data_IF_656478341142
#
_entry.id   IF_656478341142
#
_cell.length_a   1.000
_cell.length_b   1.000
_cell.length_c   1.000
_cell.angle_alpha   90.00
_cell.angle_beta   90.00
_cell.angle_gamma   90.00
#
_symmetry.space_group_name_H-M   'P 1'
#
loop_
_entity.id
_entity.type
_entity.pdbx_description
1 polymer ?
#
# COMPACT_ATOMS: atom_id res chain seq x y z
N UNK A 1 -10.92 -22.61 -5.63
CA UNK A 1 -11.04 -21.77 -6.60
C UNK A 1 -12.24 -20.43 -7.16
N UNK A 2 -13.32 -21.42 -7.30
CA UNK A 2 -14.29 -20.70 -7.66
C UNK A 2 -14.70 -18.76 -7.02
N UNK A 3 -14.39 -19.14 -5.55
CA UNK A 3 -14.53 -17.75 -4.55
C UNK A 3 -13.93 -16.51 -4.79
N UNK A 4 -12.45 -16.68 -5.06
CA UNK A 4 -11.62 -15.63 -4.98
C UNK A 4 -11.68 -14.69 -6.33
N UNK A 5 -12.05 -15.02 -7.46
CA UNK A 5 -12.34 -14.34 -8.82
C UNK A 5 -13.42 -13.31 -8.11
N UNK A 6 -14.54 -13.72 -7.57
CA UNK A 6 -15.65 -13.31 -7.55
C UNK A 6 -15.63 -11.93 -6.45
N UNK A 7 -14.56 -11.76 -5.23
CA UNK A 7 -14.76 -10.91 -4.69
C UNK A 7 -13.80 -9.84 -5.62
N UNK A 8 -12.69 -9.88 -6.57
CA UNK A 8 -11.96 -9.07 -7.40
C UNK A 8 -13.17 -8.63 -8.31
N UNK A 9 -14.41 -9.33 -8.62
CA UNK A 9 -15.16 -8.63 -9.57
C UNK A 9 -16.16 -7.34 -8.65
N UNK A 10 -16.06 -8.11 -7.83
CA UNK A 10 -16.75 -7.70 -6.54
C UNK A 10 -16.48 -5.87 -5.88
N UNK A 11 -15.25 -5.81 -5.73
CA UNK A 11 -14.38 -4.96 -5.35
C UNK A 11 -14.57 -3.87 -6.87
N UNK A 12 -14.05 -4.38 -8.37
CA UNK A 12 -14.51 -3.29 -9.08
C UNK A 12 -15.86 -2.81 -9.40
N UNK A 13 -16.80 -4.00 -9.22
CA UNK A 13 -18.24 -3.50 -9.39
C UNK A 13 -18.38 -2.19 -8.52
N UNK A 14 -18.15 -2.30 -7.65
CA UNK A 14 -18.13 -1.39 -6.30
C UNK A 14 -17.65 0.24 -6.51
N UNK A 15 -15.87 -0.42 -7.11
CA UNK A 15 -15.40 1.01 -7.54
C UNK A 15 -16.40 1.63 -8.86
N UNK A 16 -16.74 1.17 -9.67
CA UNK A 16 -16.92 1.39 -11.10
C UNK A 16 -18.54 2.48 -10.71
N UNK A 17 -19.57 1.23 -9.57
CA UNK A 17 -20.56 2.39 -9.07
C UNK A 17 -19.96 3.39 -8.79
N UNK A 18 -19.32 3.33 -8.00
CA UNK A 18 -18.92 4.87 -6.83
C UNK A 18 -18.30 6.06 -7.99
N UNK A 19 -17.35 5.33 -8.95
CA UNK A 19 -16.90 6.24 -9.85
C UNK A 19 -17.80 6.92 -11.32
N UNK A 20 -19.07 6.03 -11.14
CA UNK A 20 -19.75 6.07 -12.42
C UNK A 20 -19.13 6.13 -13.75
N UNK A 21 -18.07 5.00 -13.60
CA UNK A 21 -17.30 4.86 -15.02
C UNK A 21 -16.51 3.53 -14.68
N UNK A 22 -17.54 2.61 -15.50
CA UNK A 22 -17.50 1.25 -15.79
C UNK A 22 -16.33 0.90 -16.86
N UNK A 23 -15.23 1.42 -17.89
CA UNK A 23 -13.87 1.81 -18.01
C UNK A 23 -12.83 2.04 -17.65
N UNK A 24 -12.80 2.25 -16.25
CA UNK A 24 -12.26 2.23 -15.29
C UNK A 24 -11.30 1.15 -14.98
N UNK A 25 -10.17 1.25 -14.66
CA UNK A 25 -8.93 0.29 -14.39
C UNK A 25 -8.44 0.73 -12.84
N UNK A 26 -8.94 0.36 -12.32
CA UNK A 26 -8.92 1.18 -10.92
C UNK A 26 -7.00 0.53 -10.39
N UNK A 27 -6.17 1.15 -9.73
CA UNK A 27 -4.40 0.96 -9.55
C UNK A 27 -4.94 0.15 -8.07
N UNK A 28 -6.16 0.73 -7.29
CA UNK A 28 -6.10 0.25 -5.59
C UNK A 28 -7.81 -0.45 -5.36
N UNK A 29 -7.80 -1.46 -4.59
CA UNK A 29 -8.56 -2.16 -4.65
C UNK A 29 -8.63 -2.72 -2.92
N UNK A 30 -10.04 -2.52 -1.90
CA UNK A 30 -9.38 -2.69 -1.06
C UNK A 30 -10.61 -4.30 -0.63
N UNK A 31 -9.58 -4.97 0.34
CA UNK A 31 -10.34 -6.05 0.88
C UNK A 31 -10.45 -6.30 2.49
N UNK A 32 -11.14 -7.12 3.16
CA UNK A 32 -11.15 -7.42 4.70
C UNK A 32 -10.68 -8.26 4.87
N UNK A 33 -10.44 -8.82 6.31
CA UNK A 33 -9.41 -9.92 6.38
C UNK A 33 -9.59 -11.31 5.68
N UNK A 34 -10.86 -11.59 5.83
CA UNK A 34 -11.20 -12.55 4.80
C UNK A 34 -11.40 -12.49 3.40
N UNK A 35 -10.70 -11.21 2.78
CA UNK A 35 -10.24 -11.27 1.26
C UNK A 35 -11.23 -10.83 0.87
N UNK A 36 -12.10 -10.70 1.77
CA UNK A 36 -14.04 -10.00 0.61
C UNK A 36 -13.48 -8.42 0.34
N UNK A 37 -14.35 -8.02 -0.76
CA UNK A 37 -13.96 -6.96 -1.10
C UNK A 37 -14.83 -5.99 -0.40
N UNK A 38 -13.88 -4.86 0.83
CA UNK A 38 -14.51 -3.92 1.15
C UNK A 38 -15.73 -2.72 0.72
N UNK A 39 -16.74 -3.08 1.47
CA UNK A 39 -17.25 -2.36 1.21
C UNK A 39 -17.72 -0.16 0.43
N UNK A 40 -16.81 -0.21 1.81
CA UNK A 40 -16.90 1.58 2.63
C UNK A 40 -15.55 1.76 1.54
N UNK A 41 -14.39 1.04 1.85
CA UNK A 41 -13.03 1.54 1.01
C UNK A 41 -13.26 1.23 -0.26
N UNK A 42 -13.44 -0.01 -1.08
CA UNK A 42 -13.78 0.08 -2.69
C UNK A 42 -15.10 1.44 -3.20
N UNK A 43 -15.82 1.65 -2.12
CA UNK A 43 -16.09 3.00 -2.42
C UNK A 43 -15.83 4.41 -2.24
N UNK A 44 -14.76 4.48 -1.41
CA UNK A 44 -13.64 6.07 -0.96
C UNK A 44 -12.52 5.79 -2.22
N UNK A 45 -12.60 4.44 -2.70
CA UNK A 45 -11.47 4.24 -3.92
C UNK A 45 -12.50 5.20 -5.14
N UNK A 46 -13.21 4.53 -5.72
CA UNK A 46 -14.23 4.96 -6.47
C UNK A 46 -14.37 6.76 -6.71
N UNK A 47 -14.89 7.00 -5.55
CA UNK A 47 -14.92 8.16 -4.96
C UNK A 47 -13.76 9.12 -5.57
N UNK A 48 -12.40 8.88 -5.12
CA UNK A 48 -11.68 9.75 -5.95
C UNK A 48 -11.66 9.69 -7.19
N UNK A 49 -11.22 8.78 -8.20
CA UNK A 49 -11.71 8.83 -9.19
C UNK A 49 -12.86 9.91 -9.64
N UNK A 50 -14.14 9.90 -8.88
CA UNK A 50 -15.53 10.53 -9.10
C UNK A 50 -14.63 12.30 -9.03
N UNK A 51 -14.73 12.29 -7.68
CA UNK A 51 -14.33 13.97 -7.40
C UNK A 51 -12.55 14.56 -7.80
N UNK A 52 -12.09 14.08 -8.02
CA UNK A 52 -10.17 13.98 -8.26
C UNK A 52 -9.77 13.75 -9.48
N UNK A 53 -8.46 14.26 -10.07
CA UNK A 53 -7.42 13.74 -11.15
C UNK A 53 -6.85 13.02 -11.00
N UNK A 54 -7.53 11.49 -10.58
CA UNK A 54 -6.45 10.12 -10.35
C UNK A 54 -5.06 10.52 -11.33
N UNK A 55 -5.49 10.90 -12.63
CA UNK A 55 -3.71 11.14 -13.08
C UNK A 55 -2.75 11.93 -12.98
N UNK A 56 -3.43 13.45 -12.11
CA UNK A 56 -3.00 14.45 -11.31
C UNK A 56 -1.87 13.16 -9.97
N UNK A 57 -3.00 12.57 -9.43
CA UNK A 57 -2.54 12.13 -7.97
C UNK A 57 -1.39 10.96 -8.14
N UNK A 58 -1.78 10.07 -9.40
CA UNK A 58 -0.86 8.85 -10.09
C UNK A 58 0.43 9.74 -10.00
N UNK A 59 0.33 10.91 -10.40
CA UNK A 59 2.10 11.63 -10.79
C UNK A 59 2.44 12.13 -10.10
N UNK A 60 1.66 12.54 -8.99
CA UNK A 60 1.97 13.17 -7.51
C UNK A 60 2.79 11.78 -6.85
N UNK A 61 1.95 10.31 -6.81
CA UNK A 61 2.80 9.34 -6.19
C UNK A 61 3.99 8.35 -7.31
N UNK A 62 3.73 8.97 -7.96
CA UNK A 62 5.04 8.51 -9.11
C UNK A 62 6.42 9.68 -8.83
N UNK A 63 6.26 10.62 -8.53
CA UNK A 63 7.24 11.65 -7.94
C UNK A 63 8.04 10.89 -6.50
N UNK A 64 7.21 10.25 -5.73
CA UNK A 64 7.67 9.36 -4.17
C UNK A 64 8.12 8.83 -4.68
N UNK A 65 8.32 7.30 -5.74
CA UNK A 65 8.31 6.30 -5.45
C UNK A 65 9.95 5.67 -5.53
N UNK A 66 10.83 7.14 -5.03
CA UNK A 66 12.26 6.42 -4.95
C UNK A 66 11.95 6.94 -3.44
N UNK A 67 10.92 6.96 -2.93
CA UNK A 67 11.09 6.92 -1.34
C UNK A 67 10.36 5.61 -0.57
N UNK A 68 10.91 4.71 0.26
CA UNK A 68 10.39 3.34 0.51
C UNK A 68 9.06 3.78 1.13
N UNK A 69 8.88 4.63 1.69
CA UNK A 69 7.40 5.15 2.19
C UNK A 69 6.97 5.57 1.48
N UNK A 70 6.36 5.63 -0.06
CA UNK A 70 5.33 6.35 -0.88
C UNK A 70 4.23 5.37 -0.39
N UNK A 71 4.31 4.03 -0.49
CA UNK A 71 3.05 3.42 0.08
C UNK A 71 2.45 3.89 1.10
N UNK A 72 3.18 4.26 2.04
CA UNK A 72 2.67 4.81 3.30
C UNK A 72 2.20 6.46 3.11
N UNK A 73 2.30 7.08 2.36
CA UNK A 73 2.17 8.49 1.70
C UNK A 73 1.02 8.14 1.30
N UNK A 74 0.42 7.54 0.31
CA UNK A 74 -0.53 7.22 -0.06
C UNK A 74 -2.15 6.80 0.41
N UNK A 75 -1.83 5.60 1.45
CA UNK A 75 -2.30 5.49 2.66
C UNK A 75 -3.08 6.84 3.33
N UNK A 76 -2.08 7.85 3.97
CA UNK A 76 -2.72 8.87 4.64
C UNK A 76 -3.33 10.04 3.71
N UNK A 77 -2.49 9.97 2.36
CA UNK A 77 -3.23 10.81 1.43
C UNK A 77 -4.92 10.48 1.37
N UNK A 78 -5.24 8.95 0.79
CA UNK A 78 -6.31 8.19 1.41
C UNK A 78 -7.10 8.23 2.19
N UNK A 79 -6.45 8.31 4.14
CA UNK A 79 -7.00 8.66 4.66
C UNK A 79 -7.92 10.03 4.64
N UNK A 80 -6.80 11.48 4.43
CA UNK A 80 -7.93 12.60 4.11
C UNK A 80 -8.59 12.60 3.44
N UNK A 81 -8.84 12.64 2.23
CA UNK A 81 -9.50 12.27 1.42
C UNK A 81 -11.12 11.31 1.73
N UNK A 82 -10.66 10.39 2.50
CA UNK A 82 -12.28 9.69 3.04
C UNK A 82 -12.79 10.50 3.89
N UNK A 83 -12.16 11.69 4.39
CA UNK A 83 -12.81 12.66 5.60
C UNK A 83 -13.81 13.41 4.34
N UNK A 84 -13.07 13.80 3.90
CA UNK A 84 -14.25 15.25 2.66
C UNK A 84 -15.12 14.02 1.65
N UNK A 85 -14.43 13.56 1.47
CA UNK A 85 -15.46 12.27 0.66
C UNK A 85 -16.76 12.04 0.80
N UNK A 86 -16.36 11.49 2.30
CA UNK A 86 -17.68 11.35 3.43
C UNK A 86 -18.71 12.29 3.83
N UNK A 87 -18.05 13.83 3.84
CA UNK A 87 -18.68 14.76 4.14
C UNK A 87 -19.81 15.93 3.06
N UNK A 88 -18.95 14.85 1.92
CA UNK A 88 -19.96 15.42 0.41
C UNK A 88 -20.96 14.12 0.26
N UNK A 89 -20.59 12.65 -0.33
CA UNK A 89 -21.71 12.17 0.07
C UNK A 89 -22.55 11.34 0.72
N UNK A 90 -22.29 11.50 2.14
CA UNK A 90 -23.07 10.94 3.46
C UNK A 90 -24.43 11.72 3.31
N UNK A 91 -24.54 13.21 3.16
CA UNK A 91 -25.79 13.33 2.25
C UNK A 91 -26.88 12.95 1.59
N UNK A 92 -26.54 12.17 0.75
CA UNK A 92 -27.38 11.64 -0.94
C UNK A 92 -27.33 10.21 -0.73
N UNK A 93 -25.94 9.65 0.20
CA UNK A 93 -25.95 8.45 0.34
C UNK A 93 -26.11 8.34 2.02
N UNK A 94 -27.41 7.90 2.58
CA UNK A 94 -27.02 7.63 4.15
C UNK A 94 -26.61 6.07 4.26
N UNK A 95 -26.78 5.05 3.13
CA UNK A 95 -25.44 4.13 3.78
C UNK A 95 -24.50 4.04 4.42
N UNK A 96 -23.34 5.03 3.75
CA UNK A 96 -22.13 5.18 3.78
C UNK A 96 -22.12 5.56 5.60
N UNK A 97 -22.77 6.23 6.18
CA UNK A 97 -22.89 6.30 7.64
C UNK A 97 -22.68 5.31 8.53
N UNK A 98 -23.78 4.09 8.42
CA UNK A 98 -23.48 2.56 8.72
C UNK A 98 -22.01 2.28 8.45
N UNK A 99 -22.06 2.16 7.28
CA UNK A 99 -20.64 1.35 6.27
C UNK A 99 -19.30 1.56 7.27
N UNK A 100 -19.05 3.37 7.33
CA UNK A 100 -17.81 4.53 7.59
C UNK A 100 -18.08 3.99 9.57
N UNK A 101 -19.68 4.30 9.95
CA UNK A 101 -19.10 3.33 11.35
C UNK A 101 -19.02 2.10 12.24
N UNK A 102 -19.08 1.31 10.98
CA UNK A 102 -19.22 -0.16 11.35
C UNK A 102 -17.68 -0.82 10.76
N UNK A 103 -17.13 -0.20 9.79
CA UNK A 103 -15.64 -0.02 9.55
C UNK A 103 -14.91 0.57 10.79
N UNK A 104 -15.12 1.83 11.44
CA UNK A 104 -14.29 2.50 12.44
C UNK A 104 -14.67 2.15 13.80
N UNK A 105 -15.65 1.14 14.40
CA UNK A 105 -15.67 0.71 15.36
C UNK A 105 -14.74 -0.95 15.18
N UNK A 106 -15.06 -1.56 13.95
CA UNK A 106 -13.46 -2.11 13.84
C UNK A 106 -11.77 -2.03 14.33
N UNK A 107 -12.24 -0.86 13.24
CA UNK A 107 -10.31 -0.51 13.64
C UNK A 107 -10.55 0.37 14.96
N UNK A 108 -11.01 0.48 15.53
CA UNK A 108 -11.11 1.29 16.92
C UNK A 108 -11.02 0.03 18.10
N UNK A 109 -11.50 -1.05 17.90
CA UNK A 109 -11.58 -2.33 18.68
C UNK A 109 -10.27 -3.36 18.22
N UNK A 110 -9.48 -2.59 17.20
CA UNK A 110 -7.72 -3.49 17.03
C UNK A 110 -6.99 -3.08 17.71
N UNK A 111 -6.61 -3.28 18.92
CA UNK A 111 -6.14 -3.11 20.07
C UNK A 111 -4.08 -3.29 19.90
N UNK A 112 -4.01 -4.11 18.93
CA UNK A 112 -2.25 -4.88 17.89
C UNK A 112 -1.99 -3.73 16.71
N UNK A 113 -1.76 -2.47 17.30
CA UNK A 113 -1.00 -1.96 16.39
C UNK A 113 0.11 -2.07 16.27
N UNK A 114 0.65 -2.18 14.81
CA UNK A 114 2.46 -2.51 15.00
C UNK A 114 3.21 -1.86 13.98
N UNK A 115 2.55 -1.56 13.15
CA UNK A 115 2.89 0.01 12.41
C UNK A 115 2.30 1.44 12.77
N UNK A 116 3.41 2.90 12.46
CA UNK A 116 2.77 3.97 12.46
C UNK A 116 1.05 3.81 11.85
N UNK A 117 1.10 3.52 10.62
CA UNK A 117 0.07 3.88 9.86
C UNK A 117 -1.59 3.48 10.78
N UNK A 118 -1.26 2.25 11.17
CA UNK A 118 -2.63 1.80 12.09
C UNK A 118 -2.61 2.51 13.30
N UNK A 119 -1.45 3.45 14.11
CA UNK A 119 -1.64 3.86 14.81
C UNK A 119 -2.92 5.41 14.32
N UNK A 120 -2.29 5.96 13.43
CA UNK A 120 -2.65 7.04 12.78
C UNK A 120 -4.28 6.08 12.44
N UNK A 121 -4.63 5.52 11.89
CA UNK A 121 -6.20 4.72 11.08
C UNK A 121 -6.74 4.73 12.63
N UNK A 122 -5.99 4.20 13.63
CA UNK A 122 -7.21 3.72 14.89
C UNK A 122 -7.30 4.84 15.13
N UNK A 123 -6.48 5.92 15.73
CA UNK A 123 -6.55 7.34 16.38
C UNK A 123 -7.89 8.25 15.19
N UNK A 124 -7.82 8.06 14.25
CA UNK A 124 -8.90 9.07 13.28
C UNK A 124 -10.12 8.11 13.26
N UNK A 125 -10.07 6.99 13.30
CA UNK A 125 -11.48 6.17 13.50
C UNK A 125 -11.93 6.18 14.80
N UNK A 126 -11.29 6.55 15.94
CA UNK A 126 -11.81 6.75 17.52
C UNK A 126 -12.24 7.95 17.96
N UNK A 127 -11.64 8.88 16.80
CA UNK A 127 -12.45 10.13 17.17
C UNK A 127 -13.86 10.45 16.26
N UNK A 128 -14.16 9.52 15.16
CA UNK A 128 -15.13 9.22 14.53
C UNK A 128 -16.24 8.53 15.33
N UNK A 129 -15.66 7.19 16.15
CA UNK A 129 -16.65 6.75 16.81
C UNK A 129 -17.12 7.50 18.24
N UNK A 130 -16.04 8.55 18.86
CA UNK A 130 -16.34 8.90 19.98
C UNK A 130 -15.43 8.39 21.40
N UNK A 131 -14.49 7.45 20.60
CA UNK A 131 -13.76 6.98 21.97
C UNK A 131 -12.37 8.00 21.77
N UNK A 132 -12.51 8.38 23.13
CA UNK A 132 -11.31 9.27 23.42
C UNK A 132 -9.58 7.81 23.56
N UNK A 133 -9.18 8.01 23.15
CA UNK A 133 -7.17 7.32 22.99
C UNK A 133 -6.43 8.27 23.60
N UNK A 134 -5.46 8.11 23.98
CA UNK A 134 -4.22 8.75 24.27
C UNK A 134 -2.94 8.42 23.02
N UNK A 135 -3.52 9.55 22.32
CA UNK A 135 -1.96 9.17 21.06
C UNK A 135 -1.28 10.40 21.20
N UNK A 136 -0.13 10.41 20.96
CA UNK A 136 0.76 11.45 20.51
C UNK A 136 0.52 12.33 19.81
N UNK A 137 0.36 13.85 20.16
CA UNK A 137 0.32 15.44 20.37
C UNK A 137 0.15 14.95 18.19
N UNK A 138 1.58 14.66 18.24
CA UNK A 138 1.86 14.76 16.49
C UNK A 138 0.78 14.13 15.91
N UNK A 139 0.46 13.15 15.99
CA UNK A 139 -0.51 12.29 15.91
C UNK A 139 -2.07 12.76 15.52
N UNK A 140 -2.61 13.71 16.53
CA UNK A 140 -3.05 14.62 17.11
C UNK A 140 -3.25 15.66 15.75
N UNK A 141 -2.26 16.31 15.73
CA UNK A 141 -1.92 17.88 15.62
C UNK A 141 -2.27 16.95 13.41
N UNK A 142 -1.36 15.78 13.16
CA UNK A 142 -1.53 15.23 11.93
C UNK A 142 -3.17 15.00 11.23
N UNK A 143 -3.62 14.27 12.49
CA UNK A 143 -5.70 14.35 12.17
C UNK A 143 -6.28 15.60 12.12
N UNK A 144 -5.77 16.28 12.58
CA UNK A 144 -6.17 18.22 12.45
C UNK A 144 -5.91 18.54 10.94
N UNK A 145 -5.07 18.48 10.50
CA UNK A 145 -4.37 18.61 9.30
C UNK A 145 -4.80 17.84 7.89
N UNK A 146 -5.57 16.67 8.30
CA UNK A 146 -6.02 15.43 6.91
C UNK A 146 -7.27 15.86 6.68
N UNK A 147 -7.58 16.64 7.91
CA UNK A 147 -9.18 17.69 7.43
C UNK A 147 -9.20 18.53 6.32
N UNK A 148 -8.93 17.40 4.98
CA UNK A 148 -9.19 17.99 3.80
C UNK A 148 -10.62 18.28 3.30
N UNK A 149 -10.90 19.48 2.40
CA UNK A 149 -12.23 19.79 2.20
C UNK A 149 -12.72 19.34 0.83
N UNK A 150 -13.80 19.41 0.35
CA UNK A 150 -14.17 18.89 -0.94
C UNK A 150 -13.82 19.73 -1.93
N UNK A 151 -14.18 20.93 -1.32
CA UNK A 151 -13.98 21.94 -2.51
C UNK A 151 -12.36 22.65 -2.72
N UNK A 152 -11.28 21.40 -2.36
CA UNK A 152 -10.40 21.99 -2.87
C UNK A 152 -9.95 21.15 -3.95
N UNK A 153 -9.45 21.27 -5.13
CA UNK A 153 -8.94 21.00 -6.32
C UNK A 153 -8.31 20.04 -6.15
N UNK A 154 -7.22 19.07 -6.91
CA UNK A 154 -6.14 17.92 -7.04
C UNK A 154 -4.71 18.63 -6.87
N UNK A 155 -4.74 19.63 -7.12
CA UNK A 155 -3.43 20.14 -6.81
C UNK A 155 -3.45 20.77 -5.55
N UNK A 156 -4.34 21.57 -5.18
CA UNK A 156 -4.66 22.06 -3.78
C UNK A 156 -4.77 20.86 -2.48
N UNK A 157 -5.16 19.59 -3.29
CA UNK A 157 -5.11 18.39 -1.97
C UNK A 157 -3.45 17.90 -1.87
N UNK A 158 -2.52 17.73 -3.52
CA UNK A 158 -1.51 17.57 -3.37
C UNK A 158 -0.07 18.31 -2.56
N UNK A 159 -0.97 19.84 -2.84
CA UNK A 159 -0.10 20.93 -1.85
C UNK A 159 -0.14 20.57 -0.58
N UNK A 160 -1.45 20.51 -0.16
CA UNK A 160 -1.87 19.93 1.45
C UNK A 160 -1.09 18.89 1.56
N UNK A 161 -1.34 17.90 0.70
CA UNK A 161 -0.04 16.39 1.34
C UNK A 161 1.18 16.47 1.44
N UNK A 162 1.75 17.50 0.29
CA UNK A 162 3.23 17.67 0.76
C UNK A 162 3.75 18.88 1.77
N UNK A 163 2.60 19.46 2.14
CA UNK A 163 2.87 20.28 4.05
C UNK A 163 2.84 19.20 4.75
N UNK A 164 1.93 17.97 4.68
CA UNK A 164 1.69 17.06 5.92
C UNK A 164 3.30 16.07 5.52
N UNK A 165 3.60 15.52 4.37
CA UNK A 165 4.77 15.13 4.42
C UNK A 165 6.14 15.41 4.83
N UNK A 166 6.10 16.81 4.40
CA UNK A 166 6.90 17.77 5.50
C UNK A 166 7.11 18.26 6.58
N UNK A 167 6.22 18.08 7.12
CA UNK A 167 5.66 18.67 8.85
C UNK A 167 6.24 17.36 9.48
N UNK A 168 5.32 16.23 9.04
CA UNK A 168 5.08 14.98 10.06
C UNK A 168 6.18 13.96 9.72
N UNK A 169 6.52 13.77 8.38
CA UNK A 169 7.34 12.54 8.08
C UNK A 169 8.94 12.58 7.42
N UNK A 170 9.14 14.17 7.38
CA UNK A 170 10.41 14.38 6.84
C UNK A 170 11.23 15.20 8.29
N UNK A 171 12.27 14.40 9.11
CA UNK A 171 12.81 14.81 10.21
C UNK A 171 13.78 16.14 9.86
N UNK A 172 13.96 16.23 8.58
CA UNK A 172 15.15 17.59 8.21
C UNK A 172 14.46 18.69 8.30
N UNK A 173 13.27 19.01 8.44
CA UNK A 173 12.10 19.89 8.12
C UNK A 173 11.51 20.24 9.58
N UNK A 174 11.15 19.17 10.45
CA UNK A 174 10.40 19.16 11.71
C UNK A 174 10.60 17.88 12.62
N UNK A 175 11.93 17.96 13.71
CA UNK A 175 12.07 16.96 14.74
C UNK A 175 10.69 16.89 15.63
N UNK A 176 10.13 18.11 15.91
CA UNK A 176 9.05 18.03 17.06
C UNK A 176 8.10 17.31 16.55
N UNK A 177 7.60 17.40 15.17
CA UNK A 177 6.56 16.71 14.74
C UNK A 177 6.44 15.51 14.29
N UNK A 178 8.13 15.26 13.86
CA UNK A 178 8.36 13.67 13.28
C UNK A 178 7.64 12.49 13.81
N UNK A 179 6.64 11.70 13.33
CA UNK A 179 5.89 10.15 13.83
C UNK A 179 6.76 9.20 13.42
N UNK A 180 7.39 9.04 12.34
CA UNK A 180 8.44 7.56 11.88
C UNK A 180 9.19 7.08 12.51
N UNK A 181 9.60 7.66 14.31
CA UNK A 181 10.58 7.20 14.92
C UNK A 181 10.42 6.26 15.96
N UNK A 182 9.64 5.43 15.26
CA UNK A 182 9.30 4.17 15.86
C UNK A 182 10.68 2.89 15.54
N UNK A 183 11.64 3.05 15.97
CA UNK A 183 12.44 2.16 16.44
C UNK A 183 13.37 1.25 17.80
N UNK A 184 12.12 0.37 18.68
CA UNK A 184 12.75 0.13 19.59
C UNK A 184 12.46 0.62 20.94
N UNK A 185 11.32 0.26 21.35
CA UNK A 185 10.67 -0.23 23.27
C UNK A 185 9.61 -1.23 22.52
N UNK A 186 9.61 -2.19 22.85
CA UNK A 186 9.71 -3.07 24.18
C UNK A 186 10.34 -4.41 23.88
N UNK A 187 12.00 -4.50 23.71
CA UNK A 187 12.84 -5.28 24.29
C UNK A 187 13.85 -5.53 25.08
N UNK A 188 13.80 -4.47 26.08
CA UNK A 188 14.35 -4.16 27.35
C UNK A 188 12.99 -3.85 28.74
N UNK A 189 12.44 -5.27 28.99
CA UNK A 189 12.11 -4.90 30.66
C UNK A 189 11.69 -6.57 30.71
N UNK A 190 12.73 -7.14 31.22
CA UNK A 190 13.18 -7.80 32.77
C UNK A 190 13.74 -8.95 32.78
N UNK A 191 14.97 -9.09 33.24
CA UNK A 191 15.97 -10.10 34.16
C UNK A 191 14.95 -10.54 34.53
N UNK A 192 15.30 -11.96 34.82
CA UNK A 192 14.72 -12.89 35.65
C UNK A 192 13.71 -13.82 35.84
N UNK A 193 13.90 -14.91 35.93
CA UNK A 193 13.12 -16.16 36.16
C UNK A 193 11.67 -16.61 36.12
N UNK A 194 11.98 -18.33 35.47
CA UNK A 194 10.76 -19.35 35.49
C UNK A 194 9.85 -19.30 35.22
N UNK A 195 9.87 -20.68 34.32
CA UNK A 195 8.54 -20.70 33.34
C UNK A 195 7.96 -21.14 35.18
N UNK A 196 6.24 -21.66 35.32
CA UNK A 196 5.80 -22.91 34.57
C UNK A 196 4.57 -22.85 33.77
N UNK A 197 4.84 -24.21 33.19
CA UNK A 197 3.75 -25.06 31.96
C UNK A 197 2.54 -25.11 33.06
N UNK A 198 0.86 -24.45 32.50
CA UNK A 198 -0.65 -24.91 32.40
C UNK A 198 -1.14 -25.03 31.15
N UNK A 199 -1.67 -26.13 31.31
CA UNK A 199 -2.49 -26.39 29.74
C UNK A 199 -4.17 -25.99 29.93
N UNK A 200 -4.46 -25.59 28.56
CA UNK A 200 -5.99 -25.25 28.07
C UNK A 200 -6.90 -25.12 29.04
N UNK A 201 -7.63 -24.06 28.42
CA UNK A 201 -8.89 -24.13 28.02
C UNK A 201 -9.51 -22.39 27.02
N UNK A 202 -10.27 -22.36 26.53
CA UNK A 202 -11.10 -21.48 25.47
C UNK A 202 -11.01 -19.88 25.58
N UNK A 203 -10.91 -19.57 24.36
CA UNK A 203 -11.42 -18.28 24.14
C UNK A 203 -11.24 -16.66 24.17
N UNK A 204 -9.73 -16.36 23.85
CA UNK A 204 -8.86 -15.43 23.66
C UNK A 204 -8.36 -15.25 22.01
N UNK A 205 -8.88 -14.11 21.65
CA UNK A 205 -8.02 -13.18 20.63
C UNK A 205 -7.88 -13.78 19.30
N UNK A 206 -8.84 -12.52 18.73
CA UNK A 206 -8.42 -12.79 17.48
C UNK A 206 -7.00 -12.35 16.63
N UNK A 207 -6.86 -13.53 16.35
CA UNK A 207 -5.55 -13.69 15.56
C UNK A 207 -5.70 -14.22 14.12
N UNK A 208 -5.54 -12.84 13.29
CA UNK A 208 -5.45 -13.09 12.15
C UNK A 208 -4.47 -13.61 10.87
N UNK A 209 -4.98 -14.99 11.19
CA UNK A 209 -3.99 -16.22 10.21
C UNK A 209 -4.26 -15.90 8.51
N UNK A 210 -3.00 -15.55 7.91
CA UNK A 210 -3.15 -15.82 6.69
C UNK A 210 -3.30 -17.47 6.36
N UNK A 211 -4.41 -17.31 5.58
CA UNK A 211 -4.28 -18.89 4.58
C UNK A 211 -4.00 -17.79 2.64
N UNK A 212 -3.11 -18.24 2.72
CA UNK A 212 -2.22 -17.94 1.69
C UNK A 212 -1.67 -19.21 1.52
N UNK A 213 -2.89 -20.11 0.23
CA UNK A 213 -2.44 -21.15 -0.57
C UNK A 213 -1.78 -20.00 -1.63
N UNK A 214 -1.00 -19.67 -1.68
CA UNK A 214 0.12 -19.97 -3.02
C UNK A 214 1.45 -20.15 -2.11
N UNK A 215 1.50 -21.60 -1.77
CA UNK A 215 2.90 -21.88 -0.82
C UNK A 215 4.18 -21.71 -1.77
N UNK A 216 5.26 -21.54 -1.66
CA UNK A 216 5.75 -21.02 -0.20
C UNK A 216 6.72 -20.22 -0.31
N UNK A 217 7.50 -19.93 1.06
CA UNK A 217 9.23 -19.42 0.99
C UNK A 217 8.31 -17.84 2.42
N UNK A 218 8.80 -18.46 3.18
CA UNK A 218 8.79 -17.67 4.59
C UNK A 218 9.26 -16.35 4.67
N UNK A 219 8.72 -14.90 4.47
CA UNK A 219 9.46 -14.25 5.26
C UNK A 219 8.50 -14.00 6.20
N UNK A 220 9.73 -14.10 7.42
CA UNK A 220 8.98 -13.74 9.07
C UNK A 220 9.60 -12.33 8.93
N UNK A 221 8.24 -11.71 8.94
CA UNK A 221 8.47 -10.17 9.18
C UNK A 221 6.73 -10.09 9.95
N UNK A 222 7.13 -9.52 11.41
CA UNK A 222 6.13 -9.79 12.45
C UNK A 222 5.57 -8.08 12.34
N UNK A 223 3.78 -8.41 11.50
CA UNK A 223 3.28 -6.86 11.13
C UNK A 223 2.11 -7.12 10.93
N UNK A 224 1.30 -7.09 12.08
CA UNK A 224 -0.38 -7.41 11.68
C UNK A 224 -1.17 -5.85 11.33
N UNK A 225 -1.55 -6.30 9.91
CA UNK A 225 -2.97 -5.56 9.23
C UNK A 225 -2.24 -4.35 8.31
N UNK A 226 -1.21 -4.46 7.84
CA UNK A 226 -1.04 -3.11 6.43
C UNK A 226 -1.51 -3.69 5.21
N UNK A 227 -2.76 -4.95 5.12
CA UNK A 227 -3.40 -5.47 3.86
C UNK A 227 -4.59 -5.23 3.80
N UNK A 228 -5.09 -3.66 3.73
CA UNK A 228 -6.65 -3.36 3.38
C UNK A 228 -6.53 -2.92 1.89
N UNK A 229 -5.43 -2.51 1.90
CA UNK A 229 -5.02 -2.23 0.19
C UNK A 229 -4.34 -3.19 -0.90
N UNK A 230 -5.13 -3.59 -1.49
CA UNK A 230 -3.82 -4.69 -2.72
C UNK A 230 -4.15 -3.88 -3.57
N UNK A 231 -2.26 -3.13 -3.74
CA UNK A 231 -1.94 -2.39 -4.93
C UNK A 231 -2.06 -3.69 -6.51
N UNK A 232 -2.51 -3.36 -7.58
CA UNK A 232 -2.69 -3.68 -8.81
C UNK A 232 -1.37 -3.65 -9.97
N UNK A 233 -0.60 -4.39 -9.74
CA UNK A 233 0.25 -4.81 -10.75
C UNK A 233 1.41 -3.50 -11.84
N UNK A 234 1.23 -2.35 -11.11
CA UNK A 234 2.13 -0.89 -11.79
C UNK A 234 3.21 -1.42 -11.60
N UNK A 235 4.14 -2.01 -10.92
CA UNK A 235 5.35 -2.18 -9.96
C UNK A 235 6.28 -3.12 -11.38
N UNK A 236 5.67 -4.71 -10.89
CA UNK A 236 5.86 -5.70 -11.93
C UNK A 236 6.26 -5.39 -13.55
N UNK A 237 5.11 -4.48 -13.77
CA UNK A 237 5.61 -4.12 -15.37
C UNK A 237 6.36 -3.01 -15.40
N UNK A 238 6.90 -2.01 -14.64
CA UNK A 238 7.66 -0.97 -14.80
C UNK A 238 9.07 -1.55 -14.25
N UNK A 239 9.16 -2.40 -13.64
CA UNK A 239 10.38 -3.31 -13.40
C UNK A 239 11.01 -4.03 -14.33
N UNK A 240 9.82 -4.69 -15.07
CA UNK A 240 10.09 -5.73 -16.41
C UNK A 240 10.95 -4.59 -17.30
N UNK A 241 10.11 -3.60 -17.46
CA UNK A 241 10.39 -2.66 -18.71
C UNK A 241 11.37 -1.70 -17.93
N UNK A 242 11.74 -1.71 -17.18
CA UNK A 242 13.27 -1.17 -16.58
C UNK A 242 13.83 -2.33 -17.06
N UNK A 243 14.44 -3.27 -16.71
CA UNK A 243 15.04 -4.96 -17.47
C UNK A 243 15.48 -4.47 -18.81
N UNK A 244 14.35 -4.47 -19.08
CA UNK A 244 13.82 -4.36 -20.72
C UNK A 244 14.76 -3.57 -21.47
N UNK A 245 14.86 -2.07 -20.81
CA UNK A 245 15.42 -0.98 -21.22
C UNK A 245 16.79 -0.80 -20.81
N UNK A 246 17.24 -1.71 -20.20
CA UNK A 246 18.58 -1.41 -19.39
C UNK A 246 19.53 -3.20 -20.09
N UNK A 247 18.67 -4.27 -19.87
CA UNK A 247 19.74 -5.32 -20.55
C UNK A 247 18.93 -5.92 -21.78
N UNK A 248 18.42 -5.13 -22.85
CA UNK A 248 17.70 -5.84 -23.96
C UNK A 248 16.16 -6.71 -23.85
N UNK A 249 15.92 -7.13 -24.79
CA UNK A 249 14.63 -7.70 -25.05
C UNK A 249 14.53 -8.94 -24.47
N UNK A 250 13.79 -9.42 -23.41
CA UNK A 250 13.63 -10.79 -23.20
C UNK A 250 12.88 -11.61 -24.38
N UNK A 251 14.16 -13.07 -24.22
CA UNK A 251 13.76 -14.03 -25.33
C UNK A 251 12.40 -14.91 -24.73
N UNK A 252 12.06 -15.26 -23.52
CA UNK A 252 10.98 -15.95 -23.21
C UNK A 252 9.88 -14.95 -23.09
N UNK A 253 8.49 -15.23 -24.14
CA UNK A 253 7.41 -14.97 -23.39
C UNK A 253 6.88 -15.19 -22.01
N UNK A 254 6.23 -13.82 -21.56
CA UNK A 254 5.94 -13.12 -19.97
C UNK A 254 5.48 -14.29 -19.46
N UNK A 255 4.50 -15.41 -20.38
CA UNK A 255 3.87 -16.80 -19.12
C UNK A 255 4.99 -17.41 -18.92
N UNK A 256 6.07 -17.83 -19.88
CA UNK A 256 6.82 -18.82 -19.80
C UNK A 256 7.91 -18.74 -18.41
N UNK A 257 8.47 -17.15 -18.61
CA UNK A 257 9.22 -16.44 -17.53
C UNK A 257 8.48 -16.60 -16.16
N UNK A 258 7.34 -16.10 -16.07
CA UNK A 258 7.18 -16.29 -15.14
C UNK A 258 6.60 -17.56 -14.39
N UNK A 259 6.29 -18.43 -15.25
CA UNK A 259 6.56 -19.76 -14.66
C UNK A 259 8.12 -20.64 -14.44
N UNK A 260 8.96 -19.58 -14.69
CA UNK A 260 10.38 -20.14 -14.76
C UNK A 260 10.57 -19.29 -13.22
N UNK A 261 10.28 -18.13 -13.01
CA UNK A 261 10.22 -17.74 -11.96
C UNK A 261 9.86 -18.12 -10.49
N UNK A 262 8.15 -18.37 -11.00
CA UNK A 262 8.21 -19.51 -9.81
C UNK A 262 9.15 -20.86 -9.07
N UNK A 263 9.53 -21.75 -10.33
CA UNK A 263 10.18 -22.50 -10.11
C UNK A 263 11.95 -22.17 -9.69
N UNK A 264 12.45 -21.25 -10.08
CA UNK A 264 13.65 -20.94 -9.80
C UNK A 264 13.79 -19.45 -8.63
N UNK A 265 12.70 -18.99 -8.17
CA UNK A 265 13.59 -17.81 -7.73
C UNK A 265 12.32 -17.96 -6.67
N UNK A 266 12.98 -19.13 -5.80
CA UNK A 266 13.06 -19.72 -4.19
C UNK A 266 13.01 -18.51 -3.68
N UNK A 267 12.74 -19.20 -1.97
CA UNK A 267 13.45 -18.71 -0.44
C UNK A 267 14.09 -17.05 -0.72
N UNK A 268 14.83 -17.17 -0.50
CA UNK A 268 15.88 -15.13 -1.09
C UNK A 268 15.54 -14.48 -1.78
N UNK A 269 15.15 -15.26 -3.23
CA UNK A 269 14.76 -14.75 -4.32
C UNK A 269 13.83 -14.75 -4.75
N UNK A 270 12.51 -14.87 -4.01
CA UNK A 270 11.41 -14.99 -4.58
C UNK A 270 10.91 -13.23 -4.93
N UNK A 271 11.28 -12.47 -4.63
CA UNK A 271 10.72 -11.19 -5.40
C UNK A 271 11.98 -10.73 -6.08
N UNK A 272 12.92 -11.66 -7.20
CA UNK A 272 13.73 -11.65 -8.04
C UNK A 272 12.94 -11.22 -9.34
N UNK A 273 13.43 -10.81 -10.58
CA UNK A 273 12.99 -11.18 -11.83
C UNK A 273 13.94 -11.78 -12.46
N UNK A 274 13.73 -12.64 -13.38
CA UNK A 274 14.51 -13.48 -14.12
C UNK A 274 14.03 -13.04 -15.91
N UNK A 275 15.25 -12.55 -16.59
CA UNK A 275 15.33 -12.06 -17.34
C UNK A 275 16.41 -12.13 -18.80
N UNK A 276 15.85 -13.32 -19.70
CA UNK A 276 16.65 -14.20 -20.81
C UNK A 276 17.05 -13.26 -21.72
N UNK A 277 18.14 -12.40 -22.23
CA UNK A 277 18.39 -11.61 -22.99
C UNK A 277 19.15 -11.94 -23.71
N UNK A 278 19.29 -11.28 -25.02
CA UNK A 278 20.86 -11.87 -25.90
C UNK A 278 21.34 -10.03 -26.45
N UNK A 279 21.01 -9.05 -25.24
CA UNK A 279 21.31 -8.02 -25.15
C UNK A 279 21.31 -7.13 -26.46
N UNK A 280 19.86 -7.49 -27.18
CA UNK A 280 19.23 -6.98 -28.34
C UNK A 280 17.96 -5.84 -27.87
N UNK A 281 18.57 -4.45 -28.06
CA UNK A 281 17.44 -3.37 -27.98
C UNK A 281 16.44 -3.43 -28.72
N UNK A 282 15.47 -2.30 -28.29
CA UNK A 282 14.54 -1.65 -29.44
C UNK A 282 15.64 -0.27 -29.63
N UNK A 283 15.15 0.43 -31.12
CA UNK A 283 15.88 0.81 -31.68
C UNK A 283 15.88 2.29 -31.18
N UNK A 284 15.95 2.77 -29.94
CA UNK A 284 15.69 4.03 -29.02
C UNK A 284 17.26 4.98 -28.31
N UNK A 285 17.23 5.87 -28.16
CA UNK A 285 18.37 6.73 -27.71
C UNK A 285 18.88 6.15 -26.72
N UNK A 286 18.53 5.73 -25.61
CA UNK A 286 18.84 5.06 -24.41
C UNK A 286 19.79 4.28 -24.98
N UNK A 287 18.95 3.10 -25.35
CA UNK A 287 19.36 1.72 -25.59
C UNK A 287 20.73 1.52 -26.54
N UNK A 288 20.66 2.30 -27.39
CA UNK A 288 22.47 2.56 -28.44
C UNK A 288 23.30 2.80 -26.96
N UNK A 289 23.04 3.65 -26.27
CA UNK A 289 24.20 4.11 -25.29
C UNK A 289 24.28 2.85 -24.46
N UNK A 290 23.78 2.16 -24.11
CA UNK A 290 24.05 0.67 -22.92
C UNK A 290 24.69 -0.16 -23.86
N UNK A 291 23.73 -0.43 -25.25
CA UNK A 291 24.60 -1.56 -26.43
C UNK A 291 25.87 -1.44 -26.52
N UNK A 292 26.29 0.02 -26.34
CA UNK A 292 28.11 0.78 -26.93
C UNK A 292 28.58 -0.23 -25.82
N UNK A 293 28.31 0.31 -24.39
CA UNK A 293 28.78 0.42 -22.91
C UNK A 293 28.70 -1.37 -22.74
N UNK A 294 27.73 -2.40 -22.97
CA UNK A 294 28.00 -3.55 -23.25
C UNK A 294 28.76 -4.13 -24.03
N UNK A 295 28.59 -3.90 -25.45
CA UNK A 295 29.76 -4.30 -26.07
C UNK A 295 31.19 -4.08 -25.83
N UNK A 296 31.49 -2.92 -25.16
CA UNK A 296 33.04 -2.07 -24.68
C UNK A 296 33.35 -3.61 -23.67
N UNK A 297 32.32 -3.46 -22.75
CA UNK A 297 32.43 -4.49 -21.40
C UNK A 297 32.52 -5.86 -21.77
N UNK A 298 31.78 -6.68 -22.80
CA UNK A 298 32.25 -7.90 -23.70
C UNK A 298 33.38 -8.02 -23.96
N UNK A 299 34.22 -7.06 -25.00
CA UNK A 299 35.67 -7.08 -25.38
C UNK A 299 36.80 -7.01 -24.38
N UNK A 300 36.49 -5.97 -23.24
CA UNK A 300 37.16 -5.96 -22.22
C UNK A 300 37.17 -7.71 -21.61
N UNK A 301 35.89 -8.47 -21.27
CA UNK A 301 35.86 -9.84 -20.66
C UNK A 301 36.95 -10.63 -21.47
N UNK A 302 36.77 -10.56 -23.03
CA UNK A 302 37.59 -11.72 -23.38
C UNK A 302 39.21 -11.81 -23.65
N UNK A 303 39.82 -10.27 -23.21
CA UNK A 303 41.27 -10.07 -22.83
C UNK A 303 41.33 -10.32 -21.93
N UNK A 304 40.77 -10.80 -20.50
CA UNK A 304 40.95 -11.40 -19.48
C UNK A 304 40.59 -12.70 -19.99
#
# INVERSE_FOLDING_TARGET
>A
MVKKTNERQRALNIIWNASNNYSLTPELTAYDEWGRADLYWNYIIGAVYKYFDYKLLSNFFNTLKNDNDNIFYQKVMILGLEGCIFDKDSKDRSVLTGLRYSYAKKAADNKDYTEVFDEILLAYFSRIVGHNIKVRDSINSLLDDLNFNINLNTEQVISKMNYIIKKYFEPEYNDEFYIKDIKRRKFLNFIGRKQPSIKENLNKGSSLTITGTDEGGAYQRNGVISRWLKYKEKSDFREREFIKNYFGNSILGESNTKSLEKILCDENHKSCHLHFTRGQFENNEISMIQQKSAAEQRDKNKMH
#
